data_IF_223847022757
#
_entry.id   IF_223847022757
#
_cell.length_a   1.000
_cell.length_b   1.000
_cell.length_c   1.000
_cell.angle_alpha   90.00
_cell.angle_beta   90.00
_cell.angle_gamma   90.00
#
_symmetry.space_group_name_H-M   'P 1'
#
loop_
_entity.id
_entity.type
_entity.pdbx_description
1 polymer ?
#
# COMPACT_ATOMS: atom_id res chain seq x y z
N UNK A 1 -3.10 -12.05 17.00
CA UNK A 1 -3.56 -12.24 15.85
C UNK A 1 -4.41 -10.96 16.10
N UNK A 2 -5.04 -10.16 14.84
CA UNK A 2 -5.85 -9.46 15.53
C UNK A 2 -7.39 -9.42 15.75
N UNK A 3 -7.48 -8.72 16.31
CA UNK A 3 -9.32 -8.33 17.06
C UNK A 3 -10.47 -8.03 15.63
N UNK A 4 -11.25 -8.62 16.08
CA UNK A 4 -12.95 -8.37 15.08
C UNK A 4 -12.64 -6.69 15.04
N UNK A 5 -12.72 -5.96 16.14
CA UNK A 5 -12.53 -4.23 16.22
C UNK A 5 -11.78 -4.02 15.60
N UNK A 6 -10.37 -4.13 16.11
CA UNK A 6 -9.50 -3.95 14.93
C UNK A 6 -9.64 -3.76 13.38
N UNK A 7 -9.91 -4.97 12.72
CA UNK A 7 -9.99 -5.18 11.32
C UNK A 7 -11.51 -4.31 11.51
N UNK A 8 -12.65 -4.29 11.83
CA UNK A 8 -13.83 -3.00 11.39
C UNK A 8 -13.08 -2.12 11.34
N UNK A 9 -12.36 -1.63 12.39
CA UNK A 9 -11.89 0.28 12.17
C UNK A 9 -11.08 0.22 11.15
N UNK A 10 -10.32 -0.64 10.68
CA UNK A 10 -9.34 -0.54 9.56
C UNK A 10 -10.08 -0.77 8.60
N UNK A 11 -11.05 -1.34 8.03
CA UNK A 11 -11.28 -1.90 6.60
C UNK A 11 -12.77 -0.95 6.22
N UNK A 12 -12.09 0.45 6.07
CA UNK A 12 -13.17 1.66 5.70
C UNK A 12 -13.50 1.40 4.36
N UNK A 13 -12.79 0.61 3.74
CA UNK A 13 -13.44 0.06 2.42
C UNK A 13 -14.21 -1.00 2.08
N UNK A 14 -14.39 -1.56 3.27
CA UNK A 14 -15.44 -2.52 3.12
C UNK A 14 -16.91 -2.85 1.74
N UNK A 15 -17.09 -1.69 2.37
CA UNK A 15 -18.48 -1.71 1.42
C UNK A 15 -18.63 -1.14 0.25
N UNK A 16 -17.29 -1.16 -0.48
CA UNK A 16 -17.26 -0.26 -1.55
C UNK A 16 -17.09 -1.60 -2.77
N UNK A 17 -18.89 -1.79 -3.33
CA UNK A 17 -18.87 -2.49 -4.09
C UNK A 17 -18.00 -3.39 -5.35
N UNK A 18 -17.47 -2.37 -6.11
CA UNK A 18 -16.67 -2.27 -7.01
C UNK A 18 -15.29 -2.24 -6.78
N UNK A 19 -15.03 -2.48 -5.80
CA UNK A 19 -13.43 -2.59 -5.01
C UNK A 19 -12.78 -4.42 -5.27
N UNK A 20 -12.01 -5.09 -5.83
CA UNK A 20 -12.09 -6.08 -5.61
C UNK A 20 -11.06 -6.46 -4.05
N UNK A 21 -11.17 -7.67 -3.51
CA UNK A 21 -10.78 -8.00 -2.10
C UNK A 21 -9.26 -7.54 -2.13
N UNK A 22 -8.28 -8.02 -2.79
CA UNK A 22 -7.26 -7.25 -3.02
C UNK A 22 -6.99 -6.00 -3.15
N UNK A 23 -7.39 -5.18 -3.47
CA UNK A 23 -8.08 -3.40 -3.52
C UNK A 23 -8.57 -3.20 -2.11
N UNK A 24 -9.46 -3.60 -1.20
CA UNK A 24 -10.03 -3.46 -0.06
C UNK A 24 -9.07 -3.74 0.99
N UNK A 25 -8.43 -4.93 0.92
CA UNK A 25 -6.98 -5.83 2.01
C UNK A 25 -6.44 -4.28 1.74
N UNK A 26 -5.88 -3.50 0.44
CA UNK A 26 -5.05 -2.58 0.85
C UNK A 26 -5.22 -1.50 1.46
N UNK A 27 -6.41 -1.06 1.55
CA UNK A 27 -6.71 -0.06 2.48
C UNK A 27 -6.66 -0.65 3.86
N UNK A 28 -7.26 -1.97 4.03
CA UNK A 28 -7.40 -2.52 5.37
C UNK A 28 -6.10 -2.54 5.52
N UNK A 29 -5.25 -3.02 5.43
CA UNK A 29 -3.49 -3.36 6.13
C UNK A 29 -2.70 -1.88 6.19
N UNK A 30 -3.07 -1.02 5.00
CA UNK A 30 -2.83 0.31 5.41
C UNK A 30 -2.88 1.07 6.86
N UNK A 31 -4.40 0.94 7.31
CA UNK A 31 -4.96 1.44 8.32
C UNK A 31 -4.67 0.84 9.53
N UNK A 32 -4.53 -0.89 9.24
CA UNK A 32 -3.97 -1.10 10.19
C UNK A 32 -2.67 -1.17 11.16
N UNK A 33 -1.62 -0.77 9.70
CA UNK A 33 -0.54 -0.13 10.38
C UNK A 33 -0.45 0.81 10.70
N UNK A 34 -1.65 2.19 10.13
CA UNK A 34 -1.52 3.77 10.98
C UNK A 34 -2.32 3.75 11.85
N UNK A 35 -3.25 2.93 12.94
CA UNK A 35 -4.10 3.07 13.63
C UNK A 35 -3.26 2.34 14.95
N UNK A 36 -2.67 0.99 14.29
CA UNK A 36 -1.98 0.21 15.59
C UNK A 36 -0.80 -0.27 14.97
N UNK A 37 0.10 0.49 15.01
CA UNK A 37 1.69 0.56 14.62
C UNK A 37 2.74 -0.47 15.17
N UNK A 38 2.18 -0.98 16.47
CA UNK A 38 2.89 -1.87 17.50
C UNK A 38 2.05 -3.25 17.07
N UNK A 39 1.09 -3.13 16.80
CA UNK A 39 0.61 -4.60 16.42
C UNK A 39 0.42 -4.85 15.27
N UNK A 40 0.55 -3.86 14.54
CA UNK A 40 1.17 -4.31 12.86
C UNK A 40 2.89 -4.81 13.08
N UNK A 41 3.73 -4.28 13.28
CA UNK A 41 4.83 -4.68 13.56
C UNK A 41 5.00 -6.56 14.48
N UNK A 42 4.20 -6.37 15.56
CA UNK A 42 4.55 -7.34 15.78
C UNK A 42 3.34 -8.99 15.28
N UNK A 43 2.10 -8.38 14.71
CA UNK A 43 1.45 -9.91 13.59
C UNK A 43 1.69 -9.81 12.41
N UNK A 44 2.84 -8.48 11.83
CA UNK A 44 2.71 -8.13 10.48
C UNK A 44 4.18 -8.51 9.71
N UNK A 45 5.13 -7.29 10.46
CA UNK A 45 6.36 -7.32 10.03
C UNK A 45 7.27 -7.90 10.89
N UNK A 46 7.43 -7.88 11.66
CA UNK A 46 8.62 -9.10 12.54
C UNK A 46 8.48 -10.66 11.92
N UNK A 47 7.59 -11.21 11.46
CA UNK A 47 8.38 -12.80 10.50
C UNK A 47 8.28 -12.39 8.89
N UNK A 48 7.38 -11.42 8.61
CA UNK A 48 7.73 -10.86 7.27
C UNK A 48 8.80 -11.30 6.43
N UNK A 49 9.54 -12.05 5.75
CA UNK A 49 10.73 -12.00 4.99
C UNK A 49 10.43 -11.96 4.00
N UNK A 50 9.05 -11.90 3.04
CA UNK A 50 9.19 -11.86 1.54
C UNK A 50 8.22 -12.71 0.94
N UNK A 51 7.94 -13.11 0.09
CA UNK A 51 6.61 -13.69 -0.83
C UNK A 51 7.15 -15.44 -0.55
N UNK A 52 5.87 -15.48 -1.16
CA UNK A 52 5.94 -17.64 -1.99
C UNK A 52 6.60 -16.86 -3.13
N UNK A 53 6.13 -15.63 -3.98
CA UNK A 53 6.89 -15.79 -5.26
C UNK A 53 8.02 -15.26 -5.18
N UNK A 54 8.42 -14.34 -4.73
CA UNK A 54 10.15 -13.94 -4.14
C UNK A 54 11.10 -14.67 -3.21
N UNK A 55 10.63 -15.33 -2.62
CA UNK A 55 11.20 -15.66 -1.56
C UNK A 55 11.77 -14.91 0.26
N UNK A 56 12.98 -15.21 0.15
CA UNK A 56 12.46 -14.28 1.88
C UNK A 56 13.82 -13.09 1.26
N UNK A 57 13.49 -12.39 0.32
CA UNK A 57 13.85 -10.97 -0.24
C UNK A 57 14.44 -9.81 0.53
N UNK A 58 13.70 -10.13 1.78
CA UNK A 58 13.42 -8.86 2.76
C UNK A 58 13.89 -9.12 4.18
N UNK A 59 14.18 -10.99 4.06
CA UNK A 59 14.85 -11.04 5.13
C UNK A 59 15.85 -9.94 6.29
N UNK A 60 16.78 -10.24 5.46
CA UNK A 60 18.13 -9.18 5.76
C UNK A 60 18.10 -7.91 5.59
N UNK A 61 16.84 -7.30 4.96
CA UNK A 61 16.85 -5.83 5.00
C UNK A 61 17.04 -4.62 5.59
N UNK A 62 17.89 -4.41 5.88
CA UNK A 62 17.97 -2.91 6.43
C UNK A 62 16.56 -1.84 6.53
N UNK A 63 16.56 -1.84 5.26
CA UNK A 63 14.99 -1.15 5.22
C UNK A 63 13.64 -1.64 5.96
N UNK A 64 13.95 -3.08 6.27
CA UNK A 64 12.72 -3.68 6.78
C UNK A 64 12.95 -3.15 8.32
N UNK A 65 14.63 -3.87 8.60
CA UNK A 65 15.15 -3.41 10.10
C UNK A 65 14.67 -1.72 10.63
N UNK A 66 14.70 -0.75 9.72
CA UNK A 66 14.23 0.36 10.02
C UNK A 66 12.99 0.93 9.75
N UNK A 67 11.84 -0.20 8.97
CA UNK A 67 10.48 0.11 9.60
C UNK A 67 9.93 -0.83 11.36
N UNK A 68 10.98 -1.59 11.42
CA UNK A 68 10.91 -2.62 13.17
C UNK A 68 10.79 -1.21 13.93
N UNK A 69 12.15 -0.24 13.55
CA UNK A 69 12.76 0.69 14.47
C UNK A 69 11.27 1.75 14.79
N UNK A 70 10.96 1.89 13.36
CA UNK A 70 10.02 2.99 13.25
C UNK A 70 8.37 2.53 13.51
N UNK A 71 7.72 1.56 13.32
CA UNK A 71 6.59 0.95 14.24
C UNK A 71 6.41 1.00 15.90
N UNK A 72 8.37 0.90 16.38
CA UNK A 72 8.15 0.54 17.86
C UNK A 72 8.41 1.91 18.29
N UNK A 73 8.35 3.41 18.02
CA UNK A 73 8.02 4.63 18.45
C UNK A 73 6.61 5.36 17.96
N UNK A 74 6.75 4.62 16.72
CA UNK A 74 5.32 5.85 15.90
C UNK A 74 4.14 5.82 16.88
N UNK A 75 3.37 6.98 16.86
CA UNK A 75 2.04 7.42 17.64
C UNK A 75 1.23 6.44 16.29
N UNK A 76 -0.10 6.14 16.90
CA UNK A 76 -0.96 6.08 15.87
C UNK A 76 -2.02 7.08 14.76
N UNK A 77 -2.28 6.84 14.10
CA UNK A 77 -2.79 8.43 13.17
C UNK A 77 -3.77 7.78 12.76
N UNK A 78 -4.46 8.70 12.17
CA UNK A 78 -5.98 8.06 11.79
C UNK A 78 -6.15 7.44 10.47
N UNK A 79 -7.72 6.92 10.34
CA UNK A 79 -7.51 6.21 9.39
C UNK A 79 -7.73 6.53 7.84
N UNK A 80 -7.36 5.83 6.61
CA UNK A 80 -7.57 6.96 5.72
C UNK A 80 -9.15 6.22 5.06
N UNK A 81 -10.00 6.74 4.57
CA UNK A 81 -10.93 6.55 4.07
C UNK A 81 -11.00 6.53 2.60
N UNK A 82 -11.84 5.57 2.03
CA UNK A 82 -12.09 6.07 0.35
C UNK A 82 -12.85 6.95 -0.06
N UNK A 83 -12.12 7.18 -1.52
CA UNK A 83 -12.31 8.24 -1.80
C UNK A 83 -12.53 8.18 -3.58
N UNK A 84 -13.69 8.34 -4.22
CA UNK A 84 -13.54 7.83 -5.57
C UNK A 84 -13.02 8.59 -6.76
N UNK A 85 -12.82 9.73 -6.04
CA UNK A 85 -11.96 10.40 -7.45
C UNK A 85 -10.50 10.12 -6.80
N UNK A 86 -9.56 9.75 -5.93
CA UNK A 86 -8.56 9.01 -5.87
C UNK A 86 -8.35 7.26 -6.47
N UNK A 87 -9.62 6.97 -6.44
CA UNK A 87 -9.70 5.12 -7.00
C UNK A 87 -10.01 5.69 -8.53
N UNK A 88 -10.73 6.54 -9.03
CA UNK A 88 -10.54 7.01 -10.34
C UNK A 88 -9.05 7.36 -10.72
N UNK A 89 -8.32 7.96 -10.42
CA UNK A 89 -7.14 8.78 -10.92
C UNK A 89 -6.15 7.17 -10.82
N UNK A 90 -6.08 6.46 -9.77
CA UNK A 90 -5.12 5.32 -9.77
C UNK A 90 -5.88 4.65 -10.34
N UNK A 91 -6.79 3.88 -10.93
CA UNK A 91 -7.17 2.80 -12.04
C UNK A 91 -6.84 3.65 -13.15
N UNK A 92 -7.20 4.71 -14.04
CA UNK A 92 -6.65 5.48 -15.15
C UNK A 92 -4.97 4.74 -15.42
N UNK A 93 -4.14 5.19 -14.10
CA UNK A 93 -2.84 5.09 -14.18
C UNK A 93 -2.17 3.24 -13.96
N UNK A 94 -2.74 3.08 -13.38
CA UNK A 94 -2.44 1.70 -12.76
C UNK A 94 -2.95 0.80 -14.82
N UNK A 95 -3.44 1.22 -15.36
CA UNK A 95 -4.12 0.52 -16.68
C UNK A 95 -2.84 1.02 -17.56
N UNK A 96 -2.20 2.28 -17.36
CA UNK A 96 -1.05 2.71 -18.69
C UNK A 96 0.06 1.73 -18.71
N UNK A 97 0.63 1.55 -17.38
CA UNK A 97 2.16 0.73 -17.20
C UNK A 97 1.96 -0.82 -16.93
N UNK A 98 0.26 -1.11 -16.69
CA UNK A 98 -0.10 -2.06 -16.80
C UNK A 98 -0.04 -3.20 -18.35
N UNK A 99 -0.78 -2.29 -19.12
CA UNK A 99 -0.75 -2.45 -20.70
C UNK A 99 0.80 -2.19 -21.45
N UNK A 100 1.93 -1.15 -21.24
CA UNK A 100 2.66 -0.86 -21.69
C UNK A 100 4.11 -1.97 -20.91
N UNK A 101 4.03 -2.30 -20.08
CA UNK A 101 5.27 -2.76 -19.40
C UNK A 101 6.37 -2.25 -18.88
N UNK A 102 5.79 -0.76 -18.13
CA UNK A 102 6.89 -0.11 -17.88
C UNK A 102 6.21 0.42 -16.30
N UNK A 103 7.08 0.98 -15.67
CA UNK A 103 6.85 1.36 -14.03
C UNK A 103 7.40 2.87 -13.89
N UNK A 104 7.09 3.05 -12.55
CA UNK A 104 6.89 4.63 -12.52
C UNK A 104 5.66 5.49 -12.57
N UNK A 105 6.18 6.72 -12.98
CA UNK A 105 5.06 7.51 -12.24
C UNK A 105 4.35 8.77 -13.58
N UNK A 106 5.19 7.97 -14.98
CA UNK A 106 5.22 8.80 -15.85
C UNK A 106 3.80 8.74 -16.52
N UNK A 107 2.42 9.64 -17.07
CA UNK A 107 1.22 9.05 -17.68
C UNK A 107 1.61 9.64 -19.31
N UNK A 108 1.01 9.21 -19.48
CA UNK A 108 0.44 9.18 -21.15
C UNK A 108 -0.89 9.96 -21.62
N UNK A 109 -1.90 9.29 -20.94
CA UNK A 109 -3.08 10.23 -21.57
C UNK A 109 -3.99 9.85 -19.78
N UNK A 110 -3.42 9.63 -19.02
CA UNK A 110 -4.10 9.65 -17.91
C UNK A 110 -3.99 11.31 -17.37
N UNK A 111 -4.44 12.05 -16.65
CA UNK A 111 -4.41 13.64 -16.18
C UNK A 111 -3.58 13.19 -14.57
N UNK A 112 -2.53 13.99 -14.35
CA UNK A 112 -2.34 14.11 -12.96
C UNK A 112 -2.77 14.94 -12.22
N UNK A 113 -3.73 13.95 -11.15
CA UNK A 113 -4.71 14.29 -10.18
C UNK A 113 -3.73 15.18 -9.39
N UNK A 114 -2.53 15.02 -8.90
CA UNK A 114 -1.92 15.64 -7.50
C UNK A 114 -2.23 15.08 -6.41
N UNK A 115 -1.85 13.73 -6.56
CA UNK A 115 -2.04 12.69 -5.23
C UNK A 115 -0.64 12.07 -4.98
N UNK A 116 -0.58 11.91 -3.75
CA UNK A 116 0.71 11.05 -3.48
C UNK A 116 0.39 9.95 -3.26
N UNK A 117 1.34 9.66 -4.81
CA UNK A 117 1.21 8.70 -5.54
C UNK A 117 2.26 7.18 -4.74
N UNK A 118 1.75 6.00 -4.81
CA UNK A 118 2.54 4.90 -4.47
C UNK A 118 2.13 4.00 -5.55
N UNK A 119 3.59 3.40 -6.16
CA UNK A 119 3.24 1.96 -7.13
C UNK A 119 4.08 0.97 -6.85
N UNK A 120 3.07 0.01 -6.93
CA UNK A 120 3.42 -1.61 -6.80
C UNK A 120 3.36 -2.37 -7.52
N UNK A 121 5.03 -3.23 -7.89
CA UNK A 121 4.40 -4.18 -8.75
C UNK A 121 4.85 -5.93 -8.61
N UNK A 122 3.97 -6.55 -9.36
CA UNK A 122 4.61 -7.94 -8.81
C UNK A 122 4.22 -8.51 -7.78
N UNK A 123 2.85 -7.94 -6.83
CA UNK A 123 2.28 -8.53 -5.56
C UNK A 123 1.22 -9.07 -6.01
N UNK A 124 0.65 -10.25 -5.44
CA UNK A 124 -0.59 -10.82 -5.65
C UNK A 124 -1.60 -10.21 -4.30
N UNK A 125 -1.37 -10.22 -3.41
CA UNK A 125 -2.00 -9.78 -1.79
C UNK A 125 -2.16 -8.22 -1.70
N UNK A 126 -3.48 -8.37 -0.99
CA UNK A 126 -3.53 -6.99 -0.41
C UNK A 126 -1.84 -6.72 0.55
N UNK A 127 -1.61 -7.32 1.64
CA UNK A 127 -0.83 -7.70 2.23
C UNK A 127 0.61 -7.37 1.81
N UNK A 128 0.65 -8.03 0.70
CA UNK A 128 2.56 -8.18 -0.27
C UNK A 128 2.52 -6.95 -0.38
N UNK A 129 1.25 -6.02 -0.92
CA UNK A 129 1.39 -5.15 -1.51
C UNK A 129 1.87 -3.62 -0.54
N UNK A 130 0.99 -4.00 0.71
CA UNK A 130 1.28 -2.61 1.29
C UNK A 130 2.55 -2.93 2.29
N UNK A 131 2.91 -4.13 2.45
CA UNK A 131 4.50 -4.66 3.00
C UNK A 131 5.78 -4.11 2.38
N UNK A 132 5.43 -4.12 0.76
CA UNK A 132 6.45 -4.10 0.02
C UNK A 132 6.64 -2.29 0.33
N UNK A 133 5.47 -1.54 0.08
CA UNK A 133 5.52 -0.06 0.36
C UNK A 133 5.83 0.76 1.54
N UNK A 134 5.67 -0.27 2.25
CA UNK A 134 6.19 0.35 4.18
C UNK A 134 7.61 -0.16 4.14
N UNK A 135 7.73 -1.32 3.67
CA UNK A 135 9.36 -1.91 3.61
C UNK A 135 10.61 -0.89 3.24
N UNK A 136 9.79 -0.57 1.63
CA UNK A 136 10.31 0.31 0.77
C UNK A 136 11.88 -0.47 0.19
N UNK A 137 12.13 -1.57 0.19
CA UNK A 137 13.68 -2.20 -0.21
C UNK A 137 13.80 -1.46 -1.18
N UNK A 138 15.55 -0.88 -1.15
CA UNK A 138 16.04 -0.60 -1.92
C UNK A 138 15.77 0.86 -2.53
N UNK A 139 14.92 1.10 -1.85
CA UNK A 139 13.73 3.20 -2.30
C UNK A 139 14.91 4.49 -1.05
N UNK A 140 15.53 4.32 -1.17
CA UNK A 140 16.64 5.37 -0.38
C UNK A 140 15.45 6.54 0.16
N UNK A 141 14.42 6.84 -0.18
CA UNK A 141 13.98 8.02 -0.31
C UNK A 141 13.01 7.42 0.72
N UNK A 142 12.24 6.35 1.13
CA UNK A 142 11.73 6.00 1.44
C UNK A 142 10.17 6.74 1.04
N UNK A 143 9.55 6.93 0.10
CA UNK A 143 8.61 7.87 -0.79
C UNK A 143 7.51 7.08 -0.14
N UNK A 144 7.25 5.83 -0.30
CA UNK A 144 6.05 5.24 0.02
C UNK A 144 5.64 4.98 1.28
N UNK A 145 6.54 4.89 2.12
CA UNK A 145 6.27 4.37 3.02
C UNK A 145 6.18 5.67 4.07
N UNK A 146 6.87 6.66 3.65
CA UNK A 146 6.52 8.62 4.46
C UNK A 146 4.76 8.40 3.83
N UNK A 147 4.76 8.28 2.25
CA UNK A 147 3.21 8.40 1.98
C UNK A 147 2.22 7.94 2.78
N UNK A 148 2.27 6.63 2.53
CA UNK A 148 1.10 5.64 3.62
C UNK A 148 0.92 5.74 4.88
N UNK A 149 1.67 6.71 5.56
CA UNK A 149 1.67 6.84 6.81
C UNK A 149 1.89 8.16 7.09
N UNK A 150 1.48 9.01 6.34
CA UNK A 150 1.38 10.90 6.40
C UNK A 150 0.25 11.17 7.03
N UNK A 151 0.30 11.40 8.54
CA UNK A 151 -0.64 11.83 8.94
C UNK A 151 -1.81 13.23 8.64
N UNK A 152 -0.98 13.93 7.58
CA UNK A 152 -2.05 14.82 6.72
C UNK A 152 -3.13 14.34 6.05
N UNK A 153 -3.09 12.77 5.28
CA UNK A 153 -3.64 12.27 4.35
C UNK A 153 -4.96 11.77 5.09
N UNK A 154 -5.94 11.98 4.96
CA UNK A 154 -7.02 11.23 5.16
C UNK A 154 -7.70 10.57 4.06
N UNK A 155 -7.56 10.35 2.94
CA UNK A 155 -8.35 10.03 1.89
C UNK A 155 -7.71 8.90 0.64
N UNK A 156 -7.54 7.82 0.49
CA UNK A 156 -7.24 6.99 -0.30
C UNK A 156 -7.70 6.31 -1.45
N UNK A 157 -7.10 6.03 -3.01
CA UNK A 157 -7.75 5.50 -3.46
C UNK A 157 -6.97 4.42 -3.63
N UNK A 158 -7.53 3.44 -4.21
CA UNK A 158 -6.54 1.65 -4.61
C UNK A 158 -7.31 0.85 -6.31
N UNK A 159 -5.89 1.09 -6.92
CA UNK A 159 -6.55 0.19 -8.25
C UNK A 159 -5.32 -0.79 -8.10
N UNK A 160 -5.78 -2.22 -8.62
CA UNK A 160 -5.16 -3.20 -8.85
C UNK A 160 -5.31 -3.56 -10.21
N UNK A 161 -4.36 -3.77 -11.37
CA UNK A 161 -4.25 -3.87 -12.45
C UNK A 161 -3.23 -5.34 -13.19
N UNK A 162 -3.93 -6.01 -14.26
CA UNK A 162 -3.07 -6.53 -14.88
C UNK A 162 -1.29 -6.01 -15.29
N UNK A 163 -0.01 -6.14 -15.04
CA UNK A 163 0.92 -5.99 -15.76
C UNK A 163 1.49 -6.65 -16.56
N UNK A 164 2.01 -6.63 -17.80
CA UNK A 164 2.16 -7.97 -19.03
C UNK A 164 3.65 -7.84 -18.49
N UNK A 165 4.16 -7.37 -17.56
CA UNK A 165 5.73 -7.76 -17.30
C UNK A 165 6.03 -8.11 -15.96
N UNK A 166 4.64 -7.68 -15.05
CA UNK A 166 4.82 -8.20 -13.50
C UNK A 166 3.92 -8.96 -13.06
N UNK A 167 3.24 -9.24 -14.10
CA UNK A 167 1.78 -9.96 -13.72
C UNK A 167 0.79 -8.65 -12.79
N UNK A 168 1.10 -7.98 -11.97
CA UNK A 168 0.28 -6.78 -11.24
C UNK A 168 0.97 -5.65 -11.06
N UNK A 169 0.15 -4.75 -11.12
CA UNK A 169 0.59 -3.17 -11.10
C UNK A 169 -0.69 -2.19 -10.01
N UNK A 170 -0.11 -2.24 -8.91
CA UNK A 170 -1.07 -1.76 -7.98
C UNK A 170 -0.44 0.05 -8.05
N UNK A 171 -1.94 0.73 -7.81
CA UNK A 171 -1.46 2.03 -7.72
C UNK A 171 -2.42 2.68 -6.66
N UNK A 172 -1.88 3.40 -5.31
CA UNK A 172 -2.35 4.04 -4.14
C UNK A 172 -2.44 5.56 -4.04
N UNK A 173 -3.11 5.97 -4.59
CA UNK A 173 -3.09 7.86 -4.62
C UNK A 173 -4.06 8.16 -3.17
N UNK A 174 -3.22 8.94 -2.61
CA UNK A 174 -3.55 9.37 -1.07
C UNK A 174 -3.58 10.96 -0.79
N UNK A 175 -4.85 11.34 -0.42
CA UNK A 175 -4.82 13.18 0.08
C UNK A 175 -5.64 13.72 1.05
N UNK A 176 -5.55 14.84 1.71
CA UNK A 176 -5.78 15.19 2.34
C UNK A 176 -7.65 15.51 2.68
#
# INVERSE_FOLDING_TARGET
NWTSNQIEKANTAKDVAYLTTVEKECVMYINLCRLYPKDFLKYEVVNYYGTEKYGNYVKYSTYRQSLINLLNFMQPVDALYFDTEAYKNAKCFAIEPGKAGTTGHTRINCKDGNYAECCSYGMDTGKDIVLQLLIDHDVPSLGHRINCLNKAYTKIGVSVQNHVKWDTCAVLDMIW
#
